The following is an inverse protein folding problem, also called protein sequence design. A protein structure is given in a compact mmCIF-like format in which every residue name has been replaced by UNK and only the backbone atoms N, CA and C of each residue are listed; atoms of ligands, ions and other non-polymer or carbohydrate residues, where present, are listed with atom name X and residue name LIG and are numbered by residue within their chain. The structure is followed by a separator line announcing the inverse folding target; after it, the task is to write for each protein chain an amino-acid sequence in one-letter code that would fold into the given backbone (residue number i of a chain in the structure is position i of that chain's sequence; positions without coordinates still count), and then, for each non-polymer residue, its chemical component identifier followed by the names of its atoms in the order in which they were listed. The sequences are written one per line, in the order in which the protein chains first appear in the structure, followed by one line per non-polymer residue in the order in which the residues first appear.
data_IF_497184992011
#
_entry.id   IF_497184992011
#
_cell.length_a   1.000
_cell.length_b   1.000
_cell.length_c   1.000
_cell.angle_alpha   90.00
_cell.angle_beta   90.00
_cell.angle_gamma   90.00
#
_symmetry.space_group_name_H-M   'P 1'
#
loop_
_entity.id
_entity.type
_entity.pdbx_description
1 polymer ?
#
# COMPACT_ATOMS: atom_id res chain seq x y z
N UNK A 1 2.40 -27.42 15.98
CA UNK A 1 1.45 -26.66 16.18
C UNK A 1 1.94 -24.64 16.24
N UNK A 2 3.24 -24.72 17.15
CA UNK A 2 3.53 -23.46 17.20
C UNK A 2 4.12 -22.55 16.04
N UNK A 3 4.03 -23.24 14.83
CA UNK A 3 4.91 -22.42 13.25
C UNK A 3 3.78 -21.32 12.82
N UNK A 4 2.49 -22.18 13.05
CA UNK A 4 1.46 -21.16 12.25
C UNK A 4 0.92 -19.93 13.05
N UNK A 5 1.29 -20.07 14.67
CA UNK A 5 1.48 -18.42 15.63
C UNK A 5 2.02 -17.61 14.89
N UNK A 6 3.81 -17.89 14.69
CA UNK A 6 4.59 -17.35 14.00
C UNK A 6 3.94 -16.60 13.16
N UNK A 7 3.70 -17.12 12.02
CA UNK A 7 3.37 -16.67 10.85
C UNK A 7 2.20 -16.08 10.85
N UNK A 8 1.04 -15.84 11.67
CA UNK A 8 0.32 -15.25 12.42
C UNK A 8 0.68 -13.91 12.72
N UNK A 9 1.58 -13.85 13.24
CA UNK A 9 2.22 -12.68 14.34
C UNK A 9 2.87 -11.90 13.40
N UNK A 10 3.42 -12.69 12.03
CA UNK A 10 4.41 -11.86 11.52
C UNK A 10 3.48 -10.78 10.47
N UNK A 11 2.25 -11.74 9.74
CA UNK A 11 1.18 -11.27 9.15
C UNK A 11 1.03 -10.14 9.83
N UNK A 12 0.19 -10.08 10.85
CA UNK A 12 -0.05 -8.80 12.12
C UNK A 12 0.24 -7.95 11.96
N UNK A 13 1.93 -8.17 12.37
CA UNK A 13 2.86 -6.96 12.29
C UNK A 13 2.67 -6.22 10.63
N UNK A 14 2.23 -7.36 9.50
CA UNK A 14 2.54 -6.27 8.30
C UNK A 14 1.60 -5.40 8.34
N UNK A 15 0.53 -5.49 8.63
CA UNK A 15 -0.94 -4.65 8.60
C UNK A 15 -0.67 -3.49 9.50
N UNK A 16 0.39 -3.58 10.72
CA UNK A 16 0.62 -2.07 11.26
C UNK A 16 1.09 -1.02 10.51
N UNK A 17 1.29 -1.41 9.24
CA UNK A 17 1.96 -0.44 7.89
C UNK A 17 0.63 0.47 8.14
N UNK A 18 1.18 1.94 7.95
CA UNK A 18 -0.32 2.66 7.65
C UNK A 18 0.00 3.11 5.99
N UNK A 19 -1.11 2.86 5.87
CA UNK A 19 -1.15 2.93 4.20
C UNK A 19 -1.14 4.91 4.05
N UNK A 20 -0.86 4.85 2.95
CA UNK A 20 -0.69 6.62 2.38
C UNK A 20 -2.25 7.03 1.77
N UNK A 21 -2.98 6.03 2.30
CA UNK A 21 -4.79 6.58 1.83
C UNK A 21 -4.97 7.58 2.37
N UNK A 22 -5.54 8.84 1.84
CA UNK A 22 -6.09 9.90 2.53
C UNK A 22 -7.92 9.60 2.56
N UNK A 23 -8.57 8.24 2.67
CA UNK A 23 -9.70 8.14 2.49
C UNK A 23 -10.65 9.06 1.16
N UNK A 24 -9.84 9.32 -0.09
CA UNK A 24 -9.84 10.13 -1.30
C UNK A 24 -10.25 9.06 -2.70
N UNK A 25 -11.14 8.26 -3.05
CA UNK A 25 -11.07 7.63 -4.00
C UNK A 25 -11.34 8.39 -5.53
N UNK A 26 -10.48 8.74 -5.84
CA UNK A 26 -10.30 9.53 -6.94
C UNK A 26 -9.59 9.34 -7.92
N UNK A 27 -9.78 8.14 -9.38
CA UNK A 27 -8.37 7.93 -10.25
C UNK A 27 -7.99 9.21 -10.98
N UNK A 28 -7.07 9.21 -12.10
CA UNK A 28 -6.73 10.25 -12.99
C UNK A 28 -7.94 10.09 -14.19
N UNK A 29 -8.12 11.60 -14.85
CA UNK A 29 -8.64 10.65 -16.59
C UNK A 29 -8.30 9.40 -16.83
N UNK A 30 -6.82 9.02 -17.13
CA UNK A 30 -6.83 7.43 -17.80
C UNK A 30 -7.46 6.20 -16.60
N UNK A 31 -7.56 6.67 -15.07
CA UNK A 31 -8.28 5.62 -14.36
C UNK A 31 -6.97 4.52 -14.19
N UNK A 32 -5.57 5.54 -13.53
CA UNK A 32 -3.97 4.18 -13.49
C UNK A 32 -3.84 5.12 -12.08
N UNK A 33 -4.10 6.61 -11.48
CA UNK A 33 -3.61 6.82 -10.45
C UNK A 33 -4.28 7.51 -9.66
N UNK A 34 -4.21 7.11 -8.17
CA UNK A 34 -5.46 7.75 -7.57
C UNK A 34 -5.10 9.18 -7.23
N UNK A 35 -5.57 10.45 -7.57
CA UNK A 35 -5.02 11.65 -7.60
C UNK A 35 -4.77 11.92 -5.77
N UNK A 36 -5.32 11.19 -4.92
CA UNK A 36 -5.27 11.84 -3.73
C UNK A 36 -4.33 11.25 -2.90
N UNK A 37 -4.08 9.42 -3.24
CA UNK A 37 -2.97 8.61 -2.35
C UNK A 37 -1.88 8.61 -3.39
N UNK A 38 -1.91 9.32 -4.49
CA UNK A 38 -0.97 8.79 -5.80
C UNK A 38 -0.25 7.08 -5.89
N UNK A 39 -0.74 6.29 -5.23
CA UNK A 39 -0.62 4.73 -5.99
C UNK A 39 -1.46 4.94 -7.02
N UNK A 40 -0.89 3.54 -7.49
CA UNK A 40 -1.89 2.67 -9.11
C UNK A 40 -2.95 1.84 -8.42
N UNK A 41 -3.53 2.03 -9.23
CA UNK A 41 -4.55 0.38 -8.89
C UNK A 41 -4.01 -0.35 -8.49
N UNK A 42 -2.91 -1.54 -9.25
CA UNK A 42 -2.86 -2.24 -8.54
C UNK A 42 -1.92 -1.91 -7.70
N UNK A 43 -1.33 -1.30 -6.76
CA UNK A 43 -0.88 -0.99 -5.52
C UNK A 43 -1.77 -0.40 -4.38
N UNK A 44 -3.44 -0.10 -4.89
CA UNK A 44 -4.13 -0.26 -4.36
C UNK A 44 -4.88 -1.59 -3.90
N UNK A 45 -5.08 -2.76 -4.99
CA UNK A 45 -5.60 -4.03 -4.76
C UNK A 45 -4.70 -4.68 -4.12
N UNK A 46 -3.73 -4.79 -4.31
CA UNK A 46 -2.58 -5.76 -3.93
C UNK A 46 -2.55 -5.01 -2.18
N UNK A 47 -2.43 -4.00 -1.54
CA UNK A 47 -1.70 -3.39 -0.55
C UNK A 47 -2.30 -4.31 0.44
N UNK A 48 -3.24 -5.47 0.43
CA UNK A 48 -3.17 -5.91 1.87
C UNK A 48 -2.60 -7.22 1.96
N UNK A 49 -2.25 -7.76 0.71
CA UNK A 49 -1.16 -8.92 0.41
C UNK A 49 -0.15 -8.46 0.47
N UNK A 50 0.41 -7.27 0.52
CA UNK A 50 2.02 -7.08 0.60
C UNK A 50 2.53 -7.34 1.95
N UNK A 51 3.79 -7.53 1.97
CA UNK A 51 4.47 -7.78 3.00
C UNK A 51 5.50 -6.53 3.71
N UNK A 52 5.76 -5.80 4.85
CA UNK A 52 6.56 -5.02 5.23
C UNK A 52 7.24 -3.99 3.98
N UNK A 53 8.27 -5.09 3.07
CA UNK A 53 9.43 -4.22 2.20
C UNK A 53 8.31 -4.06 1.17
N UNK A 54 7.32 -4.71 0.56
CA UNK A 54 6.57 -4.13 -0.27
C UNK A 54 5.43 -2.98 -0.12
N UNK A 55 5.19 -2.90 1.29
CA UNK A 55 4.17 -1.85 1.86
C UNK A 55 5.41 -0.58 1.59
N UNK A 56 6.38 -0.50 2.44
CA UNK A 56 7.31 0.50 2.11
C UNK A 56 7.80 0.84 1.04
N UNK A 57 7.95 -0.22 0.04
CA UNK A 57 8.21 0.35 -1.74
C UNK A 57 6.54 1.15 -2.45
N UNK A 58 5.94 0.80 -1.94
CA UNK A 58 4.43 1.36 -2.29
C UNK A 58 4.26 2.89 -1.67
N UNK A 59 4.96 3.20 -0.47
CA UNK A 59 4.50 4.46 0.65
C UNK A 59 5.85 5.05 -0.45
N UNK A 60 6.67 4.95 -0.48
CA UNK A 60 7.91 5.65 -1.25
C UNK A 60 7.81 6.07 -2.90
N UNK A 61 6.84 4.83 -3.59
CA UNK A 61 6.66 5.05 -5.31
C UNK A 61 5.55 6.30 -5.09
N UNK A 62 4.65 6.35 -4.13
CA UNK A 62 3.51 6.78 -4.27
C UNK A 62 4.31 8.39 -3.87
N UNK A 63 5.06 8.54 -2.53
CA UNK A 63 5.44 10.02 -2.46
C UNK A 63 6.65 10.28 -3.81
N UNK A 64 7.10 9.62 -4.37
CA UNK A 64 7.79 10.02 -5.57
C UNK A 64 7.24 10.32 -6.48
N UNK A 65 5.64 9.70 -6.61
CA UNK A 65 5.02 10.01 -7.91
C UNK A 65 3.94 11.64 -7.48
N UNK A 66 3.68 12.14 -6.13
CA UNK A 66 3.79 13.02 -5.57
C UNK A 66 4.76 14.14 -5.21
N UNK A 67 5.90 14.10 -5.38
CA UNK A 67 6.70 15.29 -5.34
C UNK A 67 7.44 15.40 -7.00
N UNK A 68 6.88 14.75 -7.72
CA UNK A 68 7.35 14.85 -9.42
C UNK A 68 5.77 14.67 -10.14
N UNK A 69 4.79 16.10 -10.30
CA UNK A 69 3.98 15.88 -10.65
C UNK A 69 3.49 16.19 -12.32
#
# INVERSE_FOLDING_TARGET
MVARIKAFFSRARDHLIESPCIAVCKLDDAGRICIGCYRTVDEITTWPQLDRQGKYAVIENARRRRSSP
#
